data_IF_725070761607
#
_entry.id   IF_725070761607
#
_cell.length_a   1.000
_cell.length_b   1.000
_cell.length_c   1.000
_cell.angle_alpha   90.00
_cell.angle_beta   90.00
_cell.angle_gamma   90.00
#
_symmetry.space_group_name_H-M   'P 1'
#
loop_
_entity.id
_entity.type
_entity.pdbx_description
1 polymer ?
#
# COMPACT_ATOMS: atom_id res chain seq x y z
N UNK A 1 -22.59 20.87 17.01
CA UNK A 1 -22.04 20.78 15.20
C UNK A 1 -21.39 19.64 14.70
N UNK A 2 -21.46 18.75 14.45
CA UNK A 2 -20.59 17.67 14.09
C UNK A 2 -20.08 18.43 12.69
N UNK A 3 -18.54 18.60 13.04
CA UNK A 3 -17.37 19.18 12.50
C UNK A 3 -17.23 18.38 11.35
N UNK A 4 -17.46 18.53 10.11
CA UNK A 4 -16.95 17.86 8.45
C UNK A 4 -15.38 17.95 8.76
N UNK A 5 -15.02 16.84 8.62
CA UNK A 5 -13.33 16.58 8.01
C UNK A 5 -13.41 16.53 6.84
N UNK A 6 -12.48 17.64 6.21
CA UNK A 6 -12.69 17.62 4.20
C UNK A 6 -11.49 16.45 4.23
N UNK A 7 -12.22 16.11 3.48
CA UNK A 7 -11.36 14.50 2.34
C UNK A 7 -9.93 14.70 2.14
N UNK A 8 -9.20 13.89 2.02
CA UNK A 8 -7.84 13.70 1.97
C UNK A 8 -7.51 14.54 0.40
N UNK A 9 -7.15 15.05 0.09
CA UNK A 9 -7.00 16.13 -1.23
C UNK A 9 -5.53 15.00 -1.96
N UNK A 10 -4.88 15.32 -3.02
CA UNK A 10 -4.24 14.31 -3.75
C UNK A 10 -3.19 15.18 -3.42
N UNK A 11 -2.81 16.57 -3.73
CA UNK A 11 -1.48 16.82 -2.70
C UNK A 11 -0.99 16.40 -1.63
N UNK A 12 -2.13 16.47 -0.46
CA UNK A 12 -1.76 15.59 0.72
C UNK A 12 -1.29 13.88 0.61
N UNK A 13 -2.36 13.87 0.05
CA UNK A 13 -1.61 12.17 -0.13
C UNK A 13 -0.08 11.98 -0.72
N UNK A 14 0.57 12.83 -2.34
CA UNK A 14 1.62 13.22 -2.68
C UNK A 14 2.78 13.49 -1.39
N UNK A 15 2.24 14.45 -0.53
CA UNK A 15 3.27 14.90 0.59
C UNK A 15 3.72 13.27 1.39
N UNK A 16 2.44 12.90 1.52
CA UNK A 16 2.59 11.52 2.95
C UNK A 16 3.85 10.39 1.73
N UNK A 17 3.50 10.64 0.67
CA UNK A 17 3.93 9.41 -0.31
C UNK A 17 5.75 9.85 -0.37
N UNK A 18 5.58 11.09 -0.55
CA UNK A 18 7.08 11.66 -0.60
C UNK A 18 7.85 11.81 0.56
N UNK A 19 7.22 11.80 1.74
CA UNK A 19 8.03 12.11 2.88
C UNK A 19 8.51 10.61 3.39
N UNK A 20 7.76 9.19 3.54
CA UNK A 20 8.14 8.42 3.10
C UNK A 20 9.12 8.02 2.52
N UNK A 21 9.24 7.94 0.98
CA UNK A 21 10.19 8.25 0.13
C UNK A 21 11.70 8.46 1.44
N UNK A 22 11.70 10.16 1.23
CA UNK A 22 12.81 10.90 1.88
C UNK A 22 13.57 10.30 2.86
N UNK A 23 12.29 10.13 4.10
CA UNK A 23 12.71 9.61 5.31
C UNK A 23 12.99 8.23 4.90
N UNK A 24 13.44 7.54 4.02
CA UNK A 24 13.39 5.91 3.71
C UNK A 24 12.57 5.39 4.44
N UNK A 25 11.71 5.28 5.33
CA UNK A 25 10.49 5.15 6.38
C UNK A 25 9.88 3.79 6.17
N UNK A 26 10.07 3.78 4.64
CA UNK A 26 9.20 1.80 4.02
C UNK A 26 9.24 1.50 5.39
N UNK A 27 10.11 0.84 5.87
CA UNK A 27 10.37 -0.29 7.21
C UNK A 27 9.46 0.00 8.45
N UNK A 28 9.85 1.11 8.58
CA UNK A 28 8.54 1.77 10.05
C UNK A 28 7.08 2.46 9.51
N UNK A 29 6.66 1.90 8.59
CA UNK A 29 5.41 2.62 7.74
C UNK A 29 4.17 1.63 9.44
N UNK A 30 4.57 0.89 9.82
CA UNK A 30 3.19 -0.07 10.72
C UNK A 30 3.50 0.85 12.04
N UNK A 31 4.71 1.03 12.72
CA UNK A 31 5.14 1.59 13.79
C UNK A 31 4.57 3.17 14.19
N UNK A 32 4.20 3.68 15.01
CA UNK A 32 3.31 4.79 15.86
C UNK A 32 4.54 5.46 15.17
N UNK A 33 5.82 5.68 15.46
CA UNK A 33 6.52 6.67 15.93
C UNK A 33 6.82 7.70 14.82
N UNK A 34 6.87 7.12 13.58
CA UNK A 34 6.93 6.98 11.89
C UNK A 34 6.07 8.58 11.69
N UNK A 35 4.82 8.56 11.91
CA UNK A 35 3.69 8.65 11.71
C UNK A 35 3.27 9.75 12.64
N UNK A 36 3.99 9.91 14.02
CA UNK A 36 3.85 11.00 15.03
C UNK A 36 5.31 12.25 14.37
N UNK A 37 6.23 11.17 13.98
CA UNK A 37 7.02 12.67 13.89
C UNK A 37 6.90 13.20 11.65
N UNK A 38 6.15 12.43 11.50
CA UNK A 38 5.48 12.88 9.98
C UNK A 38 4.46 13.87 9.90
N UNK A 39 3.50 14.03 11.11
CA UNK A 39 2.66 15.00 11.71
C UNK A 39 3.49 16.19 12.55
N UNK A 40 4.60 15.81 13.17
CA UNK A 40 5.36 16.75 14.11
C UNK A 40 5.89 18.16 12.95
N UNK A 41 6.47 17.46 12.27
CA UNK A 41 7.25 17.86 11.14
C UNK A 41 6.41 19.02 9.88
N UNK A 42 4.91 18.69 9.93
CA UNK A 42 4.01 19.52 9.64
C UNK A 42 3.72 19.19 8.35
N UNK A 43 4.32 18.09 7.43
CA UNK A 43 4.32 17.80 6.25
C UNK A 43 2.67 17.16 6.25
N UNK A 44 1.72 16.98 7.37
CA UNK A 44 0.26 17.04 7.37
C UNK A 44 -0.30 17.66 8.05
N UNK A 45 -1.86 18.39 8.31
CA UNK A 45 -1.90 18.96 9.04
C UNK A 45 -3.53 17.77 9.84
N UNK A 46 -3.28 16.86 9.74
CA UNK A 46 -3.80 15.59 10.57
C UNK A 46 -3.15 15.03 11.98
N UNK A 47 -4.29 14.15 12.18
CA UNK A 47 -3.59 13.16 13.44
C UNK A 47 -2.89 12.10 12.80
N UNK A 48 -1.73 12.05 13.73
CA UNK A 48 -0.75 10.97 12.81
C UNK A 48 -1.89 9.49 12.79
N UNK A 49 -3.01 9.18 13.39
CA UNK A 49 -4.41 8.38 13.02
C UNK A 49 -4.59 8.36 12.04
N UNK A 50 -5.30 9.35 11.49
CA UNK A 50 -5.80 9.52 10.30
C UNK A 50 -4.94 9.29 8.89
N UNK A 51 -4.14 10.12 9.49
CA UNK A 51 -2.90 9.83 7.78
C UNK A 51 -2.51 8.51 8.04
N UNK A 52 -2.15 7.39 9.15
CA UNK A 52 -2.03 6.06 8.90
C UNK A 52 -3.16 5.35 8.14
N UNK A 53 -4.04 5.78 8.89
CA UNK A 53 -5.40 5.13 8.10
C UNK A 53 -5.53 5.03 6.75
N UNK A 54 -5.22 6.28 6.47
CA UNK A 54 -5.52 7.16 5.27
C UNK A 54 -4.46 6.11 4.31
N UNK A 55 -3.73 5.85 4.82
CA UNK A 55 -2.37 5.79 3.92
C UNK A 55 -2.26 3.94 3.64
N UNK A 56 -3.33 3.18 5.09
CA UNK A 56 -3.64 1.84 4.47
C UNK A 56 -4.57 1.62 3.94
N UNK A 57 -5.76 2.32 3.69
CA UNK A 57 -7.01 2.14 3.08
C UNK A 57 -7.50 2.74 1.87
N UNK A 58 -6.37 3.92 1.78
CA UNK A 58 -6.96 4.44 0.33
C UNK A 58 -5.12 4.48 -0.69
N UNK A 59 -4.15 4.73 0.21
CA UNK A 59 -2.89 5.18 -0.81
C UNK A 59 -2.57 4.02 -0.98
N UNK A 60 -2.05 3.01 0.23
CA UNK A 60 -1.15 1.72 -0.12
C UNK A 60 -2.12 0.73 -1.35
N UNK A 61 -3.40 0.61 -1.41
CA UNK A 61 -3.86 -0.02 -2.73
C UNK A 61 -3.73 0.74 -3.90
N UNK A 62 -4.08 2.13 -4.01
CA UNK A 62 -3.40 3.13 -5.42
C UNK A 62 -1.85 4.01 -5.71
N UNK A 63 -0.95 3.02 -4.66
CA UNK A 63 0.34 3.32 -4.94
C UNK A 63 0.88 3.54 -5.86
N UNK A 64 0.29 2.41 -7.16
CA UNK A 64 0.62 2.28 -8.47
C UNK A 64 -0.14 2.91 -9.49
N UNK A 65 -0.85 3.92 -8.78
CA UNK A 65 -1.49 5.00 -9.87
C UNK A 65 -1.04 6.06 -10.25
N UNK A 66 -1.06 6.25 -12.01
CA UNK A 66 0.14 7.38 -12.17
C UNK A 66 -0.65 9.16 -11.96
N UNK A 67 -1.76 9.35 -11.14
CA UNK A 67 -1.78 10.50 -10.45
C UNK A 67 -0.61 10.46 -9.35
N UNK A 68 0.16 9.81 -8.89
CA UNK A 68 0.65 10.07 -7.51
C UNK A 68 2.55 10.20 -8.35
N UNK A 69 2.98 10.27 -9.36
CA UNK A 69 4.54 10.31 -10.39
C UNK A 69 5.49 9.50 -9.30
N UNK A 70 5.16 8.41 -8.88
CA UNK A 70 6.09 7.93 -8.43
C UNK A 70 6.59 7.12 -9.32
N UNK A 71 8.11 6.65 -9.38
CA UNK A 71 8.80 5.69 -9.97
C UNK A 71 8.41 4.36 -9.39
N UNK A 72 8.42 3.08 -10.44
CA UNK A 72 8.47 1.75 -10.07
C UNK A 72 9.24 1.31 -9.24
N UNK A 73 10.25 1.65 -8.84
CA UNK A 73 11.63 1.55 -7.95
C UNK A 73 10.84 1.99 -6.63
N UNK A 74 10.41 3.32 -6.59
CA UNK A 74 10.03 3.67 -5.18
C UNK A 74 8.55 3.17 -4.71
N UNK A 75 7.59 2.68 -5.94
CA UNK A 75 6.72 2.08 -5.62
C UNK A 75 7.30 0.57 -4.94
N UNK A 76 8.20 -0.63 -5.59
CA UNK A 76 8.28 -1.41 -5.13
C UNK A 76 9.17 -1.37 -3.88
N UNK A 77 9.72 -0.13 -3.01
CA UNK A 77 10.20 0.03 -2.10
C UNK A 77 8.84 -0.13 -0.85
N UNK A 78 8.20 0.78 -1.17
CA UNK A 78 7.08 0.96 0.08
C UNK A 78 6.93 -0.30 -0.13
N UNK A 79 6.05 -1.56 -0.83
CA UNK A 79 5.30 -2.40 -1.02
C UNK A 79 6.55 -3.12 -0.21
N UNK A 80 7.41 -3.10 -0.27
CA UNK A 80 8.72 -4.51 0.16
C UNK A 80 8.49 -4.24 1.43
N UNK A 81 9.01 -2.77 1.91
CA UNK A 81 9.37 -2.11 2.94
C UNK A 81 7.92 -2.80 4.10
N UNK A 82 6.72 -2.36 3.64
CA UNK A 82 5.76 -3.12 4.26
C UNK A 82 5.47 -3.90 4.83
N UNK A 83 5.91 -5.38 3.51
CA UNK A 83 5.91 -6.66 3.66
C UNK A 83 7.00 -6.87 4.49
N UNK A 84 8.28 -6.61 4.74
CA UNK A 84 9.47 -7.06 5.52
C UNK A 84 8.84 -6.33 6.74
N UNK A 85 8.02 -5.38 7.08
CA UNK A 85 8.02 -4.42 8.61
C UNK A 85 7.06 -5.35 9.16
N UNK A 86 6.07 -6.88 8.45
CA UNK A 86 5.43 -7.17 9.10
C UNK A 86 5.36 -8.92 9.34
N UNK A 87 7.17 -9.33 8.39
CA UNK A 87 7.05 -10.74 8.40
C UNK A 87 8.09 -11.29 9.04
N UNK A 88 9.22 -9.80 10.24
CA UNK A 88 10.00 -10.20 11.01
C UNK A 88 10.02 -11.24 11.52
N UNK A 89 9.14 -12.39 11.60
CA UNK A 89 9.48 -13.52 12.28
C UNK A 89 9.58 -14.58 10.95
N UNK A 90 9.51 -14.51 9.88
CA UNK A 90 9.85 -15.55 9.16
C UNK A 90 10.78 -15.69 7.91
N UNK A 91 11.45 -16.37 7.98
CA UNK A 91 12.39 -16.86 6.39
C UNK A 91 13.61 -15.70 6.49
N UNK A 92 14.77 -16.14 7.53
CA UNK A 92 16.40 -15.88 7.46
C UNK A 92 16.86 -17.69 6.98
N UNK A 93 16.06 -17.34 5.62
CA UNK A 93 16.75 -18.66 4.66
C UNK A 93 16.35 -18.41 3.41
N UNK A 94 17.52 -18.09 1.94
CA UNK A 94 17.07 -18.14 1.15
C UNK A 94 17.39 -17.38 0.05
N UNK A 95 18.68 -16.52 0.43
CA UNK A 95 19.45 -15.85 -0.36
C UNK A 95 20.41 -16.85 -1.39
N UNK A 96 20.61 -16.66 -2.63
CA UNK A 96 21.37 -17.46 -3.58
C UNK A 96 19.91 -18.10 -4.60
N UNK A 97 19.69 -18.11 -6.14
CA UNK A 97 20.60 -17.50 -6.75
C UNK A 97 19.66 -16.58 -7.81
N UNK A 98 19.56 -15.44 -8.80
CA UNK A 98 19.23 -15.88 -10.07
C UNK A 98 19.18 -14.10 -10.21
N UNK A 99 20.82 -13.55 -11.03
CA UNK A 99 20.77 -12.45 -11.89
C UNK A 99 20.96 -13.31 -13.16
N UNK A 100 19.60 -13.42 -13.46
CA UNK A 100 19.96 -13.70 -15.34
C UNK A 100 18.39 -13.64 -15.75
N UNK A 101 18.61 -12.60 -17.09
CA UNK A 101 17.54 -12.24 -18.05
C UNK A 101 16.74 -13.14 -18.97
N UNK A 102 15.91 -13.78 -19.03
CA UNK A 102 15.40 -14.11 -19.98
C UNK A 102 13.63 -14.11 -20.20
N UNK A 103 13.34 -13.44 -21.61
CA UNK A 103 11.76 -13.42 -21.52
C UNK A 103 11.71 -14.52 -22.32
N UNK A 104 10.26 -15.45 -21.67
CA UNK A 104 9.43 -16.04 -22.85
C UNK A 104 7.97 -16.41 -22.68
N UNK A 105 6.94 -15.72 -23.54
CA UNK A 105 5.77 -16.26 -23.35
C UNK A 105 5.27 -17.26 -23.66
N UNK A 106 4.33 -18.21 -23.13
CA UNK A 106 3.06 -19.25 -23.77
C UNK A 106 2.15 -19.12 -22.35
N UNK A 107 0.86 -18.39 -22.60
CA UNK A 107 -0.49 -19.42 -23.06
C UNK A 107 -0.70 -20.78 -22.61
N UNK A 108 -1.62 -20.98 -21.86
CA UNK A 108 -1.86 -22.24 -21.42
C UNK A 108 -3.71 -21.73 -20.47
N UNK A 109 -4.56 -22.04 -21.62
CA UNK A 109 -5.38 -22.50 -20.71
C UNK A 109 -6.74 -22.45 -20.00
N UNK A 110 -7.62 -21.38 -21.00
CA UNK A 110 -9.49 -21.86 -19.93
C UNK A 110 -9.88 -23.05 -19.17
N UNK A 111 -10.21 -23.00 -18.02
CA UNK A 111 -11.29 -24.09 -17.31
C UNK A 111 -12.36 -23.63 -16.60
N UNK A 112 -13.38 -23.68 -17.58
CA UNK A 112 -14.78 -24.02 -16.95
C UNK A 112 -15.67 -22.81 -16.50
N UNK A 113 -16.37 -22.17 -16.60
CA UNK A 113 -17.60 -21.70 -16.30
C UNK A 113 -18.52 -22.81 -15.04
N UNK A 114 -18.33 -22.21 -13.88
CA UNK A 114 -19.54 -23.00 -12.42
C UNK A 114 -20.79 -22.42 -12.80
N UNK A 115 -21.26 -22.42 -13.93
CA UNK A 115 -22.92 -22.55 -13.75
C UNK A 115 -23.54 -23.27 -12.39
N UNK A 116 -23.91 -23.11 -11.27
CA UNK A 116 -24.65 -23.72 -10.36
C UNK A 116 -25.72 -23.14 -9.76
N UNK A 117 -27.02 -23.52 -10.10
CA UNK A 117 -28.41 -23.17 -9.45
C UNK A 117 -28.26 -23.83 -7.81
N UNK A 118 -28.93 -23.38 -6.99
CA UNK A 118 -30.02 -23.74 -6.49
C UNK A 118 -29.85 -22.95 -4.99
N UNK A 119 -31.52 -22.57 -4.72
CA UNK A 119 -32.16 -22.19 -3.67
C UNK A 119 -31.38 -20.52 -2.96
N UNK A 120 -32.11 -20.08 -2.21
CA UNK A 120 -33.61 -20.36 -1.30
C UNK A 120 -34.03 -18.95 -1.10
N UNK A 121 -35.73 -18.93 -1.19
CA UNK A 121 -36.41 -17.94 -0.47
C UNK A 121 -36.64 -16.50 0.07
N UNK A 122 -37.33 -16.12 0.25
CA UNK A 122 -38.02 -14.89 1.25
C UNK A 122 -37.59 -13.71 1.01
N UNK A 123 -38.56 -12.56 0.36
CA UNK A 123 -40.00 -12.49 1.43
C UNK A 123 -40.42 -10.91 0.30
N UNK A 124 -42.04 -10.95 0.91
CA UNK A 124 -43.08 -9.87 0.50
C UNK A 124 -43.85 -9.76 -0.50
#
# INVERSE_FOLDING_TARGET
MAGYKPPYTSDEQKKILRYIIDSKGYYSLRGRRFWQEMVESGTVERTWQSAKEHFLKQLYPQVHNPRFQLSDEEIQLIKTGYIESGQSSVNKSNKTNASRSESENTKTVDLTSYVDSSDEELEK
#
